data_IF_457571420671
#
_entry.id   IF_457571420671
#
_cell.length_a   1.000
_cell.length_b   1.000
_cell.length_c   1.000
_cell.angle_alpha   90.00
_cell.angle_beta   90.00
_cell.angle_gamma   90.00
#
_symmetry.space_group_name_H-M   'P 1'
#
loop_
_entity.id
_entity.type
_entity.pdbx_description
1 polymer ?
#
# COMPACT_ATOMS: atom_id res chain seq x y z
N UNK A 1 4.10 -3.45 -16.17
CA UNK A 1 5.27 -2.62 -15.52
C UNK A 1 4.68 -1.70 -13.98
N UNK A 2 3.32 -0.77 -14.09
CA UNK A 2 2.97 -0.48 -12.92
C UNK A 2 2.37 -1.35 -11.66
N UNK A 3 1.63 -2.20 -12.63
CA UNK A 3 1.27 -3.38 -11.48
C UNK A 3 2.37 -4.14 -10.42
N UNK A 4 4.03 -4.36 -11.07
CA UNK A 4 4.92 -4.83 -10.08
C UNK A 4 5.66 -3.81 -9.46
N UNK A 5 5.94 -2.63 -9.94
CA UNK A 5 5.95 -1.59 -9.09
C UNK A 5 4.99 -1.42 -7.54
N UNK A 6 3.33 -1.68 -8.08
CA UNK A 6 2.61 -1.60 -6.98
C UNK A 6 2.48 -2.53 -6.29
N UNK A 7 3.14 -3.35 -6.22
CA UNK A 7 3.56 -4.99 -5.68
C UNK A 7 4.52 -4.70 -4.76
N UNK A 8 5.78 -4.32 -5.36
CA UNK A 8 6.78 -4.02 -4.68
C UNK A 8 6.35 -2.74 -3.11
N UNK A 9 5.28 -1.92 -3.81
CA UNK A 9 5.41 -0.72 -2.71
C UNK A 9 4.54 -1.04 -1.72
N UNK A 10 3.27 -2.55 -2.17
CA UNK A 10 2.83 -2.73 -0.80
C UNK A 10 3.53 -3.73 -0.10
N UNK A 11 4.18 -4.43 -0.67
CA UNK A 11 5.41 -5.16 0.52
C UNK A 11 6.18 -4.32 1.11
N UNK A 12 6.70 -2.84 1.01
CA UNK A 12 7.10 -2.41 1.65
C UNK A 12 6.10 -1.46 2.54
N UNK A 13 5.18 -1.21 2.20
CA UNK A 13 3.91 -1.21 3.29
C UNK A 13 3.58 -2.12 4.50
N UNK A 14 2.99 -3.17 3.96
CA UNK A 14 3.57 -4.72 4.92
C UNK A 14 4.80 -4.37 5.91
N UNK A 15 5.84 -4.66 5.36
CA UNK A 15 6.89 -4.72 6.06
C UNK A 15 6.95 -3.24 7.16
N UNK A 16 6.66 -1.95 7.13
CA UNK A 16 6.45 -0.88 7.58
C UNK A 16 5.40 -1.31 8.96
N UNK A 17 4.23 -2.04 8.14
CA UNK A 17 2.97 -1.91 9.15
C UNK A 17 3.64 -3.20 10.56
N UNK A 18 4.82 -3.91 10.24
CA UNK A 18 4.86 -5.21 11.12
C UNK A 18 5.78 -4.48 11.81
N UNK A 19 6.83 -3.87 11.30
CA UNK A 19 7.73 -2.54 12.05
C UNK A 19 7.37 -2.06 13.05
N UNK A 20 6.13 -1.13 12.84
CA UNK A 20 5.40 -0.43 13.58
C UNK A 20 4.86 -1.06 14.90
N UNK A 21 3.97 -2.46 14.39
CA UNK A 21 3.29 -3.14 15.10
C UNK A 21 4.42 -3.93 15.95
N UNK A 22 5.34 -4.23 15.80
CA UNK A 22 6.51 -5.10 16.53
C UNK A 22 7.60 -4.81 17.32
N UNK A 23 7.48 -3.18 16.85
CA UNK A 23 8.46 -2.62 17.53
C UNK A 23 10.21 -2.05 16.96
N UNK A 24 10.56 -2.49 15.93
CA UNK A 24 11.79 -2.26 14.82
C UNK A 24 11.38 -0.97 14.46
N UNK A 25 12.33 0.06 15.09
CA UNK A 25 11.72 1.29 15.40
C UNK A 25 10.69 2.00 15.01
N UNK A 26 9.52 1.52 15.39
CA UNK A 26 7.96 2.11 14.93
C UNK A 26 7.88 3.20 14.32
N UNK A 27 8.51 4.12 15.10
CA UNK A 27 7.98 6.09 15.26
C UNK A 27 8.74 5.89 13.58
N UNK A 28 10.13 5.81 12.45
CA UNK A 28 10.39 5.73 11.53
C UNK A 28 9.25 5.31 10.50
N UNK A 29 8.97 3.86 11.39
CA UNK A 29 7.55 2.96 10.19
C UNK A 29 6.40 3.70 10.17
N UNK A 30 5.78 4.37 11.13
CA UNK A 30 4.65 5.07 11.23
C UNK A 30 4.72 6.76 10.16
N UNK A 31 6.22 6.68 10.64
CA UNK A 31 6.74 7.94 9.72
C UNK A 31 6.12 8.05 8.20
N UNK A 32 6.98 6.79 7.60
CA UNK A 32 6.96 6.15 6.09
C UNK A 32 5.57 5.87 5.90
N UNK A 33 5.03 5.87 6.79
CA UNK A 33 3.08 5.04 6.21
C UNK A 33 3.06 6.68 6.10
N UNK A 34 2.90 7.40 6.64
CA UNK A 34 1.84 8.98 6.80
C UNK A 34 2.46 9.44 5.52
N UNK A 35 3.94 9.52 5.59
CA UNK A 35 4.49 10.05 3.91
C UNK A 35 3.92 9.44 2.52
N UNK A 36 3.42 8.20 2.58
CA UNK A 36 3.27 7.32 1.40
C UNK A 36 1.28 7.91 1.44
N UNK A 37 0.94 7.94 2.57
CA UNK A 37 -0.62 8.19 2.45
C UNK A 37 -0.13 10.24 1.99
N UNK A 38 0.41 10.90 2.23
CA UNK A 38 0.47 12.21 2.49
C UNK A 38 0.63 11.87 0.34
N UNK A 39 1.46 11.32 -0.33
CA UNK A 39 1.52 11.49 -1.51
C UNK A 39 0.26 10.80 -2.41
N UNK A 40 -0.14 9.52 -1.66
CA UNK A 40 -1.17 9.15 -2.51
C UNK A 40 -2.38 10.49 -2.85
N UNK A 41 -2.60 10.93 -1.32
CA UNK A 41 -3.74 12.03 -1.39
C UNK A 41 -3.52 13.14 -2.38
N UNK A 42 -1.84 13.92 -3.10
CA UNK A 42 -2.04 14.18 -3.89
C UNK A 42 -2.81 13.71 -4.93
N UNK A 43 -3.28 12.90 -5.52
CA UNK A 43 -3.58 12.16 -6.66
C UNK A 43 -4.84 12.90 -6.69
N UNK A 44 -5.63 13.56 -8.38
CA UNK A 44 -6.57 13.66 -8.74
C UNK A 44 -7.25 12.51 -8.79
N UNK A 45 -8.24 12.36 -9.36
CA UNK A 45 -9.31 11.87 -9.55
C UNK A 45 -9.13 10.82 -10.73
N UNK A 46 -8.70 11.24 -11.96
CA UNK A 46 -7.77 9.81 -13.18
C UNK A 46 -7.28 9.34 -12.57
N UNK A 47 -6.13 9.81 -11.29
CA UNK A 47 -4.86 8.58 -11.18
C UNK A 47 -5.46 8.15 -10.00
N UNK A 48 -6.43 8.32 -8.91
CA UNK A 48 -7.22 8.08 -7.92
C UNK A 48 -7.63 6.65 -8.62
N UNK A 49 -8.55 6.44 -9.79
CA UNK A 49 -9.39 5.50 -10.30
C UNK A 49 -8.60 4.51 -11.05
N UNK A 50 -7.07 5.36 -11.67
CA UNK A 50 -6.29 4.11 -12.00
C UNK A 50 -5.61 3.44 -11.13
N UNK A 51 -5.46 3.91 -10.10
CA UNK A 51 -4.88 3.45 -8.39
C UNK A 51 -5.56 2.32 -8.14
N UNK A 52 -7.11 2.22 -8.11
CA UNK A 52 -7.87 1.49 -7.45
C UNK A 52 -8.02 0.08 -8.64
N UNK A 53 -8.25 0.39 -9.93
CA UNK A 53 -7.77 -0.64 -10.80
C UNK A 53 -6.62 -1.36 -10.96
N UNK A 54 -5.53 -0.54 -10.32
CA UNK A 54 -4.19 -1.44 -10.10
C UNK A 54 -4.75 -2.43 -9.03
N UNK A 55 -5.07 -1.94 -8.01
CA UNK A 55 -5.06 -2.33 -6.77
C UNK A 55 -6.59 -3.91 -6.78
N UNK A 56 -6.89 -3.70 -7.36
CA UNK A 56 -8.43 -4.78 -7.64
C UNK A 56 -7.59 -5.79 -8.43
N UNK A 57 -6.89 -5.52 -9.53
CA UNK A 57 -5.94 -6.19 -10.22
C UNK A 57 -5.27 -7.17 -9.27
N UNK A 58 -4.42 -6.43 -8.26
CA UNK A 58 -3.36 -7.22 -7.35
C UNK A 58 -4.25 -7.75 -6.52
N UNK A 59 -4.86 -7.39 -5.90
CA UNK A 59 -5.79 -8.32 -5.02
C UNK A 59 -6.43 -9.24 -5.70
N UNK A 60 -6.88 -9.36 -6.71
CA UNK A 60 -7.46 -10.21 -7.32
C UNK A 60 -6.18 -11.75 -8.05
N UNK A 61 -4.99 -11.64 -7.99
CA UNK A 61 -3.82 -12.07 -7.83
C UNK A 61 -2.99 -12.29 -6.81
N UNK A 62 -3.68 -11.82 -5.31
CA UNK A 62 -2.96 -12.58 -4.13
C UNK A 62 -3.57 -13.51 -3.53
N UNK A 63 -3.21 -13.86 -2.57
CA UNK A 63 -4.02 -14.95 -1.75
C UNK A 63 -5.66 -14.35 -1.10
N UNK A 64 -6.09 -15.39 -0.63
CA UNK A 64 -7.94 -14.69 -0.54
C UNK A 64 -7.34 -14.20 1.04
N UNK A 65 -6.85 -14.52 1.67
CA UNK A 65 -6.90 -13.90 3.37
C UNK A 65 -6.11 -12.44 3.08
N UNK A 66 -5.70 -12.17 1.95
CA UNK A 66 -4.80 -10.51 1.66
C UNK A 66 -5.07 -9.50 0.72
N UNK A 67 -6.36 -10.30 0.61
CA UNK A 67 -7.62 -9.00 -0.96
C UNK A 67 -7.86 -8.17 -0.09
N UNK A 68 -8.46 -8.51 1.27
CA UNK A 68 -9.13 -7.55 1.71
C UNK A 68 -7.93 -6.53 2.34
N UNK A 69 -6.87 -6.84 2.54
CA UNK A 69 -5.97 -5.94 3.32
C UNK A 69 -5.41 -4.93 1.41
N UNK A 70 -5.45 -5.50 0.87
CA UNK A 70 -4.64 -5.00 -0.55
C UNK A 70 -5.58 -3.89 -0.79
N UNK A 71 -7.21 -4.53 -0.67
CA UNK A 71 -8.06 -3.24 -0.99
C UNK A 71 -8.07 -1.79 -0.06
N UNK A 72 -7.66 -2.44 1.32
CA UNK A 72 -7.63 -1.24 2.43
C UNK A 72 -6.56 0.08 2.41
N UNK A 73 -5.52 -0.49 1.50
CA UNK A 73 -4.36 -0.02 1.12
C UNK A 73 -4.66 1.53 0.85
N UNK A 74 -4.92 2.88 1.65
CA UNK A 74 -5.32 4.26 0.74
C UNK A 74 -4.73 4.51 -0.38
#
# INVERSE_FOLDING_TARGET
MEEYLLKALLSVVAMLEDAAKFGMDSHAAVNALENVGFELDQMNEAERQKFAEILERVAASVDPAQRDWVRSVP
#
